data_IF_022659439643
#
_entry.id   IF_022659439643
#
_cell.length_a   1.000
_cell.length_b   1.000
_cell.length_c   1.000
_cell.angle_alpha   90.00
_cell.angle_beta   90.00
_cell.angle_gamma   90.00
#
_symmetry.space_group_name_H-M   'P 1'
#
loop_
_entity.id
_entity.type
_entity.pdbx_description
1 polymer ?
#
# COMPACT_ATOMS: atom_id res chain seq x y z
N UNK A 1 -6.36 -7.62 7.13
CA UNK A 1 -5.41 -8.00 5.69
C UNK A 1 -3.87 -8.88 6.63
N UNK A 2 -3.24 -8.54 7.82
CA UNK A 2 -2.62 -9.06 8.50
C UNK A 2 -3.23 -10.48 9.08
N UNK A 3 -4.36 -10.36 9.60
CA UNK A 3 -4.53 -11.76 10.29
C UNK A 3 -5.33 -12.70 9.42
N UNK A 4 -5.36 -12.20 8.51
CA UNK A 4 -5.92 -13.35 7.26
C UNK A 4 -4.31 -13.98 6.44
N UNK A 5 -3.68 -13.87 6.64
CA UNK A 5 -2.19 -14.00 6.40
C UNK A 5 -1.75 -15.31 6.98
N UNK A 6 -1.62 -14.69 8.33
CA UNK A 6 -1.38 -15.33 10.06
C UNK A 6 -2.50 -17.50 9.98
N UNK A 7 -3.86 -16.88 9.38
CA UNK A 7 -4.61 -18.05 9.87
C UNK A 7 -4.25 -19.16 7.97
N UNK A 8 -3.96 -18.39 7.01
CA UNK A 8 -4.00 -19.23 5.89
C UNK A 8 -1.82 -19.90 5.95
N UNK A 9 -1.04 -19.17 6.86
CA UNK A 9 0.14 -19.98 7.32
C UNK A 9 -0.23 -21.02 8.04
N UNK A 10 -1.00 -20.43 9.59
CA UNK A 10 -1.24 -21.82 10.20
C UNK A 10 -1.75 -22.95 9.73
N UNK A 11 -2.87 -22.52 8.63
CA UNK A 11 -3.89 -23.96 7.69
C UNK A 11 -2.41 -24.62 7.41
N UNK A 12 -1.57 -24.42 6.54
CA UNK A 12 -0.76 -24.97 5.74
C UNK A 12 0.50 -25.51 6.58
N UNK A 13 0.72 -24.91 7.71
CA UNK A 13 1.16 -25.65 8.84
C UNK A 13 0.67 -27.04 9.05
N UNK A 14 -0.57 -27.19 9.60
CA UNK A 14 -1.52 -28.43 9.93
C UNK A 14 -1.74 -29.41 8.96
N UNK A 15 -1.77 -29.08 7.33
CA UNK A 15 -2.11 -29.72 6.23
C UNK A 15 -0.84 -30.70 5.85
N UNK A 16 0.02 -30.18 6.07
CA UNK A 16 1.69 -30.93 6.26
C UNK A 16 1.59 -31.92 7.21
N UNK A 17 1.67 -31.05 8.41
CA UNK A 17 2.25 -31.98 9.67
C UNK A 17 0.94 -32.77 10.85
N UNK A 18 0.11 -32.46 10.95
CA UNK A 18 -1.15 -32.88 11.62
C UNK A 18 -2.69 -32.38 10.87
N UNK A 19 -3.41 -33.02 9.82
CA UNK A 19 -4.54 -32.56 9.28
C UNK A 19 -5.43 -32.87 10.16
N UNK A 20 -5.58 -33.83 11.29
CA UNK A 20 -6.41 -33.64 12.52
C UNK A 20 -6.51 -32.74 13.24
N UNK A 21 -5.82 -31.54 13.06
CA UNK A 21 -5.51 -30.32 13.96
C UNK A 21 -6.48 -29.27 13.49
N UNK A 22 -6.97 -29.00 11.62
CA UNK A 22 -7.52 -28.18 10.87
C UNK A 22 -8.78 -27.66 11.50
N UNK A 23 -9.69 -28.35 12.12
CA UNK A 23 -10.36 -27.86 13.21
C UNK A 23 -10.38 -27.02 13.65
N UNK A 24 -9.32 -27.14 14.94
CA UNK A 24 -8.98 -26.04 15.55
C UNK A 24 -7.75 -25.16 15.33
N UNK A 25 -7.70 -25.06 14.12
CA UNK A 25 -6.82 -23.93 13.15
C UNK A 25 -7.54 -22.44 14.22
N UNK A 26 -8.88 -22.40 13.69
CA UNK A 26 -9.53 -20.85 14.04
C UNK A 26 -9.76 -20.46 15.43
N UNK A 27 -9.61 -21.35 16.38
CA UNK A 27 -9.30 -21.39 17.56
C UNK A 27 -8.53 -20.69 18.23
N UNK A 28 -7.32 -21.58 18.05
CA UNK A 28 -5.79 -20.98 17.90
C UNK A 28 -5.27 -19.87 17.48
N UNK A 29 -5.64 -19.66 16.32
CA UNK A 29 -5.53 -18.22 15.31
C UNK A 29 -6.33 -17.12 16.81
N UNK A 30 -7.74 -17.51 17.16
CA UNK A 30 -7.94 -16.07 17.96
C UNK A 30 -7.70 -16.38 19.24
N UNK A 31 -7.06 -17.29 19.60
CA UNK A 31 -6.24 -17.22 20.88
C UNK A 31 -4.79 -16.72 21.17
N UNK A 32 -3.92 -16.78 19.67
CA UNK A 32 -2.95 -16.30 19.22
C UNK A 32 -2.34 -14.92 18.42
N UNK A 33 -3.61 -14.14 18.13
CA UNK A 33 -3.74 -12.65 17.41
C UNK A 33 -2.31 -11.99 17.40
N UNK A 34 -2.28 -12.07 19.36
CA UNK A 34 -0.98 -11.19 19.14
C UNK A 34 0.08 -12.00 19.62
N UNK A 35 0.44 -13.00 19.55
CA UNK A 35 1.64 -13.75 19.61
C UNK A 35 1.88 -15.21 18.71
N UNK A 36 1.92 -14.28 17.41
CA UNK A 36 1.71 -14.62 15.94
C UNK A 36 3.42 -15.91 15.63
N UNK A 37 4.32 -14.90 16.34
CA UNK A 37 5.50 -16.05 16.12
C UNK A 37 6.04 -16.95 16.86
N UNK A 38 5.66 -16.34 18.28
CA UNK A 38 5.65 -17.30 19.44
C UNK A 38 5.25 -19.02 19.03
N UNK A 39 4.18 -18.80 18.14
CA UNK A 39 3.42 -20.30 18.45
C UNK A 39 3.74 -20.67 16.80
N UNK A 40 4.51 -19.99 16.10
CA UNK A 40 5.27 -20.50 15.07
C UNK A 40 6.54 -21.12 15.35
N UNK A 41 6.87 -20.94 16.30
CA UNK A 41 8.70 -21.06 17.10
C UNK A 41 8.25 -22.40 17.79
N UNK A 42 7.02 -22.67 18.02
CA UNK A 42 6.80 -23.88 19.18
C UNK A 42 6.34 -25.09 17.64
N UNK A 43 5.49 -24.38 17.00
CA UNK A 43 5.15 -25.57 15.87
C UNK A 43 6.47 -25.89 15.40
N UNK A 44 7.40 -25.20 14.89
CA UNK A 44 8.72 -25.72 13.93
C UNK A 44 9.60 -26.35 15.19
N UNK A 45 9.56 -26.00 15.97
CA UNK A 45 10.15 -26.99 17.19
C UNK A 45 10.16 -28.11 17.43
N UNK A 46 8.04 -28.15 16.99
CA UNK A 46 7.20 -29.33 17.51
C UNK A 46 7.70 -30.49 16.10
N UNK A 47 7.23 -29.60 14.90
CA UNK A 47 7.18 -30.78 13.97
C UNK A 47 7.99 -30.47 12.56
N UNK A 48 9.51 -28.98 13.07
CA UNK A 48 10.09 -28.88 11.74
C UNK A 48 9.72 -27.56 10.87
N UNK A 49 10.74 -27.70 10.12
CA UNK A 49 10.34 -26.33 9.36
C UNK A 49 9.38 -26.14 8.53
N UNK A 50 8.70 -24.71 8.58
CA UNK A 50 7.97 -24.60 7.71
C UNK A 50 7.52 -24.80 6.51
N UNK A 51 6.69 -25.28 5.93
CA UNK A 51 6.48 -25.58 4.75
C UNK A 51 6.61 -24.63 3.62
N UNK A 52 7.35 -24.64 2.48
CA UNK A 52 7.42 -23.47 2.09
C UNK A 52 6.30 -23.18 0.78
N UNK A 53 5.90 -22.09 0.29
CA UNK A 53 5.06 -21.38 -0.86
C UNK A 53 5.24 -22.26 -1.79
N UNK A 54 4.47 -23.37 -2.04
CA UNK A 54 4.91 -23.95 -3.70
C UNK A 54 3.91 -23.23 -4.25
N UNK A 55 4.13 -22.13 -4.76
CA UNK A 55 3.34 -21.89 -5.72
C UNK A 55 3.78 -22.32 -7.02
N UNK A 56 2.10 -22.89 -7.25
CA UNK A 56 1.93 -23.72 -8.70
C UNK A 56 1.98 -23.13 -9.85
N UNK A 57 3.42 -22.55 -10.57
CA UNK A 57 3.51 -22.37 -11.72
C UNK A 57 3.28 -23.78 -12.45
N UNK A 58 2.48 -23.66 -13.08
CA UNK A 58 2.48 -24.93 -13.98
C UNK A 58 2.97 -24.57 -15.01
N UNK A 59 3.88 -25.54 -15.69
CA UNK A 59 4.62 -25.29 -17.01
C UNK A 59 5.08 -26.91 -17.14
N UNK A 60 4.29 -27.28 -18.47
CA UNK A 60 4.36 -28.70 -18.56
C UNK A 60 4.50 -28.83 -19.90
N UNK A 61 5.50 -29.66 -20.52
CA UNK A 61 6.04 -29.60 -22.17
C UNK A 61 7.15 -29.50 -22.03
N UNK A 62 8.30 -29.33 -22.56
CA UNK A 62 8.72 -30.42 -22.85
C UNK A 62 10.71 -30.92 -23.15
N UNK A 63 11.03 -32.09 -22.86
CA UNK A 63 12.03 -33.09 -23.56
C UNK A 63 13.38 -32.47 -23.73
N UNK A 64 14.78 -32.79 -23.46
CA UNK A 64 15.50 -33.92 -23.12
C UNK A 64 17.16 -33.05 -23.02
N UNK A 65 17.32 -34.81 -22.55
CA UNK A 65 18.95 -35.03 -22.15
C UNK A 65 19.17 -34.20 -21.03
N UNK A 66 19.88 -34.59 -20.21
CA UNK A 66 20.36 -36.31 -20.14
C UNK A 66 21.57 -36.71 -18.61
N UNK A 67 21.58 -37.57 -18.22
CA UNK A 67 22.69 -38.17 -17.73
C UNK A 67 23.17 -37.80 -15.85
N UNK A 68 23.44 -38.86 -15.51
CA UNK A 68 24.52 -38.80 -14.40
C UNK A 68 24.11 -38.74 -12.80
N UNK A 69 23.44 -40.21 -11.98
CA UNK A 69 24.25 -40.39 -10.59
C UNK A 69 23.60 -40.38 -9.60
N UNK A 70 22.81 -41.12 -9.10
CA UNK A 70 23.01 -42.44 -7.58
C UNK A 70 24.02 -42.03 -6.65
N UNK A 71 24.29 -42.90 -5.10
CA UNK A 71 23.07 -42.51 -4.46
C UNK A 71 23.44 -41.93 -2.67
N UNK A 72 22.90 -42.52 -2.10
CA UNK A 72 23.02 -42.44 -0.35
C UNK A 72 22.26 -42.07 0.61
N UNK A 73 21.42 -41.98 1.11
CA UNK A 73 20.97 -43.65 2.14
C UNK A 73 20.73 -43.24 3.34
N UNK A 74 19.22 -43.78 3.10
CA UNK A 74 18.43 -43.83 4.79
C UNK A 74 17.39 -44.70 4.90
N UNK A 75 17.79 -45.75 5.75
CA UNK A 75 16.98 -46.84 6.78
C UNK A 75 17.64 -46.32 7.87
N UNK A 76 16.87 -47.19 9.33
CA UNK A 76 15.61 -46.56 9.41
C UNK A 76 15.92 -46.73 11.74
N UNK A 77 14.58 -45.61 12.03
CA UNK A 77 14.06 -46.22 13.13
C UNK A 77 14.95 -46.44 14.65
N UNK A 78 14.55 -46.41 15.58
CA UNK A 78 12.98 -46.54 16.24
C UNK A 78 12.38 -45.36 17.11
N UNK A 79 10.99 -45.17 16.98
CA UNK A 79 10.60 -44.73 18.02
C UNK A 79 10.50 -45.83 19.58
N UNK A 80 10.87 -45.08 20.63
CA UNK A 80 10.49 -45.43 22.12
C UNK A 80 9.37 -44.45 22.71
N UNK A 81 8.41 -45.38 23.58
CA UNK A 81 7.52 -45.52 23.95
C UNK A 81 7.12 -44.70 24.78
N UNK A 82 5.94 -44.25 25.44
CA UNK A 82 5.18 -43.81 26.72
C UNK A 82 4.90 -42.22 26.77
N UNK A 83 3.27 -42.29 26.55
CA UNK A 83 2.04 -42.76 27.30
C UNK A 83 1.94 -41.07 28.53
N UNK A 84 1.10 -40.72 28.68
CA UNK A 84 0.29 -40.05 29.89
C UNK A 84 0.58 -38.83 30.18
N UNK A 85 -0.98 -38.49 30.43
CA UNK A 85 -1.53 -37.33 31.40
C UNK A 85 -1.46 -36.02 31.26
N UNK A 86 -1.62 -35.02 30.57
CA UNK A 86 -3.05 -33.85 30.57
C UNK A 86 -3.68 -33.74 32.58
N UNK A 87 -3.37 -32.81 32.73
CA UNK A 87 -4.44 -32.12 33.55
C UNK A 87 -4.34 -31.79 34.77
N UNK A 88 -4.39 -31.54 36.38
CA UNK A 88 -4.50 -29.86 36.04
C UNK A 88 -4.38 -29.61 37.44
N UNK A 89 -4.01 -28.54 38.28
CA UNK A 89 -5.37 -28.04 39.51
C UNK A 89 -4.18 -26.51 39.66
N UNK A 90 -5.21 -25.76 39.54
CA UNK A 90 -5.79 -25.19 41.28
C UNK A 90 -4.77 -25.00 41.64
N UNK A 91 -4.44 -23.48 42.73
CA UNK A 91 -5.62 -22.67 43.58
C UNK A 91 -4.93 -21.42 43.74
N UNK A 92 -6.10 -20.31 43.79
CA UNK A 92 -6.03 -19.26 44.23
C UNK A 92 -5.09 -18.49 45.51
N UNK A 93 -4.87 -17.09 45.49
CA UNK A 93 -4.75 -16.16 46.58
C UNK A 93 -3.47 -15.53 46.91
N UNK A 94 -3.80 -14.22 47.19
CA UNK A 94 -3.39 -12.94 48.20
C UNK A 94 -1.80 -12.37 47.57
N UNK A 95 -2.47 -11.00 47.42
CA UNK A 95 -1.70 -9.87 47.91
C UNK A 95 -0.24 -9.36 48.03
N UNK A 96 -0.11 -8.22 47.90
CA UNK A 96 -0.14 -7.18 48.96
C UNK A 96 0.42 -5.49 47.82
N UNK A 97 0.07 -4.04 47.92
CA UNK A 97 0.76 -3.03 48.01
C UNK A 97 1.85 -2.89 46.35
N UNK A 98 1.54 -1.66 46.25
CA UNK A 98 1.80 -0.39 47.16
C UNK A 98 1.17 0.80 45.74
N UNK A 99 0.21 1.96 46.01
CA UNK A 99 0.03 3.62 46.17
C UNK A 99 0.59 4.66 45.11
N UNK A 100 0.32 4.90 44.20
CA UNK A 100 0.64 6.49 43.94
C UNK A 100 0.47 7.65 44.94
N UNK A 101 1.03 8.65 44.96
CA UNK A 101 0.39 9.54 44.28
C UNK A 101 1.58 11.01 43.36
N UNK A 102 0.90 11.48 42.70
CA UNK A 102 0.33 13.01 42.64
C UNK A 102 1.13 13.91 43.04
N UNK A 103 1.37 14.95 42.51
CA UNK A 103 1.09 16.38 41.85
C UNK A 103 2.22 17.59 42.70
N UNK A 104 2.22 18.30 41.91
CA UNK A 104 1.40 19.58 41.52
C UNK A 104 2.30 20.87 40.74
N UNK A 105 1.39 21.59 40.22
CA UNK A 105 1.96 22.41 39.96
C UNK A 105 2.81 23.73 40.08
N UNK A 106 3.06 24.79 39.28
CA UNK A 106 2.72 25.74 39.05
C UNK A 106 2.63 26.87 37.76
N UNK A 107 2.02 27.56 36.96
CA UNK A 107 1.17 28.40 35.83
C UNK A 107 1.83 29.81 36.06
N UNK A 108 2.71 30.42 35.14
CA UNK A 108 1.80 31.65 34.01
C UNK A 108 2.85 32.51 33.96
N UNK A 109 2.11 33.44 32.64
CA UNK A 109 2.19 34.37 32.25
C UNK A 109 2.80 34.36 31.21
N UNK A 110 3.09 35.05 30.10
CA UNK A 110 2.17 36.10 29.31
C UNK A 110 2.41 36.00 27.88
N UNK A 111 1.72 36.02 26.62
CA UNK A 111 2.06 35.93 25.38
C UNK A 111 1.28 36.90 24.89
N UNK A 112 1.99 38.15 24.36
CA UNK A 112 1.63 39.18 23.48
C UNK A 112 1.87 39.53 21.67
N UNK A 113 0.87 39.56 20.70
CA UNK A 113 1.35 39.02 19.55
C UNK A 113 1.83 40.25 18.61
N UNK A 114 3.22 39.75 17.77
CA UNK A 114 3.68 40.38 16.76
C UNK A 114 2.30 41.12 16.05
N UNK A 115 2.41 42.17 15.25
CA UNK A 115 2.22 42.25 13.97
C UNK A 115 2.87 43.58 13.04
N UNK A 116 3.53 43.14 12.33
CA UNK A 116 3.80 44.00 10.96
C UNK A 116 4.69 44.92 10.36
N UNK A 117 5.65 45.18 9.51
CA UNK A 117 6.17 46.28 9.18
C UNK A 117 7.67 46.74 9.11
N UNK A 118 8.32 46.84 8.65
CA UNK A 118 9.31 47.36 8.16
C UNK A 118 10.14 47.08 7.18
N UNK A 119 10.34 47.82 6.07
CA UNK A 119 10.91 47.75 4.23
C UNK A 119 11.57 49.18 4.58
N UNK A 120 12.96 49.07 4.31
CA UNK A 120 14.10 49.72 3.46
C UNK A 120 14.63 50.64 4.55
N UNK A 121 15.19 50.68 4.91
CA UNK A 121 17.09 51.52 5.07
C UNK A 121 17.31 52.94 5.29
N UNK A 122 18.46 52.78 5.86
CA UNK A 122 19.52 53.18 6.28
C UNK A 122 20.26 53.40 7.13
N UNK A 123 21.50 52.53 7.13
CA UNK A 123 22.80 53.28 7.53
C UNK A 123 22.69 53.80 8.72
N UNK A 124 23.82 52.77 9.65
CA UNK A 124 25.12 53.52 10.73
C UNK A 124 25.12 55.31 10.31
N UNK A 125 25.62 55.63 11.82
CA UNK A 125 26.58 55.63 12.99
C UNK A 125 26.31 56.56 14.23
N UNK A 126 27.33 56.61 15.40
CA UNK A 126 26.56 56.47 17.04
C UNK A 126 26.65 58.01 17.17
N UNK A 127 25.37 57.91 18.56
CA UNK A 127 25.02 59.40 18.93
C UNK A 127 25.73 59.29 20.55
N UNK A 128 26.84 59.41 20.90
CA UNK A 128 27.00 59.36 22.36
C UNK A 128 28.16 60.66 23.09
N UNK A 129 28.88 62.00 22.31
CA UNK A 129 29.44 62.42 22.25
C UNK A 129 29.01 63.95 22.33
N UNK A 130 27.97 64.07 22.36
CA UNK A 130 26.91 65.48 21.93
C UNK A 130 27.10 65.77 23.58
N UNK A 131 26.17 65.38 24.49
CA UNK A 131 26.05 65.68 25.36
C UNK A 131 26.72 65.94 26.87
N UNK A 132 28.16 65.51 26.39
CA UNK A 132 29.25 66.08 27.41
C UNK A 132 29.70 67.87 26.78
N UNK A 133 29.44 68.18 25.42
CA UNK A 133 30.27 69.22 24.82
C UNK A 133 29.30 70.74 25.80
N UNK A 134 28.41 70.17 25.33
CA UNK A 134 26.82 71.60 25.80
C UNK A 134 26.68 72.09 27.25
N UNK A 135 27.26 71.47 28.11
CA UNK A 135 27.62 71.44 29.62
C UNK A 135 28.94 72.36 29.38
N UNK A 136 29.75 72.31 28.76
CA UNK A 136 31.51 72.80 29.42
C UNK A 136 31.43 74.32 28.21
N UNK A 137 30.24 74.53 27.32
CA UNK A 137 30.24 75.82 26.84
C UNK A 137 29.45 77.22 27.82
N UNK A 138 28.89 76.69 28.63
CA UNK A 138 27.97 77.56 29.83
C UNK A 138 29.07 77.82 30.94
N UNK A 139 30.17 76.72 30.84
CA UNK A 139 30.69 77.23 32.47
C UNK A 139 31.96 77.95 31.78
N UNK A 140 32.68 77.97 31.03
CA UNK A 140 33.48 78.39 30.41
C UNK A 140 33.09 80.46 30.16
N UNK A 141 32.05 80.24 29.73
CA UNK A 141 31.43 81.17 29.52
C UNK A 141 31.56 82.13 30.85
N UNK A 142 30.80 81.73 32.21
CA UNK A 142 30.61 81.89 33.24
C UNK A 142 32.21 82.48 33.65
N UNK A 143 32.73 81.96 33.16
CA UNK A 143 34.28 81.64 34.09
C UNK A 143 34.68 83.16 33.55
N UNK A 144 34.82 83.11 32.36
CA UNK A 144 35.60 84.25 31.37
C UNK A 144 34.54 85.97 31.98
N UNK A 145 33.89 85.58 32.49
CA UNK A 145 32.67 86.98 32.69
C UNK A 145 33.24 87.22 34.52
N UNK A 146 33.64 86.55 35.25
CA UNK A 146 34.15 86.40 36.53
C UNK A 146 35.52 86.80 36.52
N UNK A 147 36.40 86.44 35.35
CA UNK A 147 37.80 87.05 35.03
C UNK A 147 38.02 88.31 34.64
N UNK A 148 36.89 88.69 33.86
CA UNK A 148 37.02 90.34 33.67
C UNK A 148 36.75 91.33 34.40
N UNK A 149 35.95 90.82 35.67
CA UNK A 149 35.53 92.03 36.59
C UNK A 149 36.84 91.77 37.40
N UNK A 150 37.42 90.65 38.43
CA UNK A 150 38.39 90.64 38.92
C UNK A 150 40.00 90.61 38.16
N UNK A 151 40.27 89.72 37.68
CA UNK A 151 41.53 89.68 36.77
C UNK A 151 41.64 88.84 35.21
N UNK A 152 41.89 90.54 34.77
CA UNK A 152 41.72 90.15 33.54
C UNK A 152 43.15 89.49 32.47
N UNK A 153 43.57 89.01 33.13
CA UNK A 153 45.04 88.54 32.42
C UNK A 153 45.28 87.19 32.85
N UNK A 154 43.84 86.39 33.55
CA UNK A 154 43.61 85.31 33.70
C UNK A 154 42.80 84.50 32.83
N UNK A 155 42.96 85.42 31.92
CA UNK A 155 41.19 84.72 30.12
C UNK A 155 42.30 83.92 29.51
N UNK A 156 43.12 84.30 29.43
CA UNK A 156 44.29 83.07 28.30
C UNK A 156 43.61 81.43 29.18
N UNK A 157 44.25 81.58 30.30
CA UNK A 157 44.43 79.78 30.93
C UNK A 157 42.96 79.52 31.48
N UNK A 158 41.82 79.78 31.25
CA UNK A 158 40.32 79.71 31.89
C UNK A 158 40.15 78.00 31.29
N UNK A 159 40.55 78.05 30.05
CA UNK A 159 40.74 76.30 29.44
C UNK A 159 41.12 75.56 30.90
N UNK A 160 42.37 75.63 30.49
CA UNK A 160 43.46 74.91 31.90
C UNK A 160 42.50 75.20 33.81
N UNK A 161 42.10 76.11 33.79
CA UNK A 161 41.81 76.10 35.05
C UNK A 161 40.06 74.72 34.97
N UNK A 162 39.55 74.85 33.77
CA UNK A 162 38.52 74.07 33.53
C UNK A 162 38.83 72.73 34.10
N UNK A 163 40.24 72.37 33.08
CA UNK A 163 40.24 70.80 33.67
C UNK A 163 41.04 70.27 34.85
N UNK A 164 41.67 71.32 35.43
CA UNK A 164 41.78 71.14 36.76
C UNK A 164 40.85 70.48 37.74
N UNK A 165 39.41 71.28 37.29
CA UNK A 165 38.59 71.22 38.50
C UNK A 165 37.77 70.20 37.89
N UNK A 166 37.41 69.15 37.06
CA UNK A 166 36.47 67.93 36.17
C UNK A 166 35.66 68.05 36.77
N UNK A 167 34.61 68.85 36.92
CA UNK A 167 33.03 67.79 37.31
C UNK A 167 32.94 68.76 38.52
N UNK A 168 33.69 69.48 39.45
CA UNK A 168 33.38 69.95 40.44
C UNK A 168 33.16 71.91 40.68
N UNK A 169 32.56 71.89 39.43
CA UNK A 169 32.65 73.80 39.55
C UNK A 169 31.87 74.74 40.54
N UNK A 170 31.18 73.74 40.92
CA UNK A 170 30.69 74.70 42.35
C UNK A 170 31.94 75.23 43.51
N UNK A 171 32.91 73.98 43.69
CA UNK A 171 34.01 74.10 44.76
C UNK A 171 34.79 75.17 44.05
N UNK A 172 35.25 75.48 42.55
CA UNK A 172 36.17 76.15 42.09
C UNK A 172 35.65 77.42 42.26
N UNK A 173 34.26 78.00 41.81
CA UNK A 173 34.23 79.32 42.10
C UNK A 173 33.72 79.76 43.30
N UNK A 174 33.23 78.79 44.66
CA UNK A 174 33.71 79.17 46.05
C UNK A 174 35.14 79.52 46.45
N UNK A 175 36.13 78.62 45.68
CA UNK A 175 37.16 79.13 46.27
C UNK A 175 38.09 80.65 45.35
N UNK A 176 37.62 80.48 43.66
CA UNK A 176 37.63 81.73 43.32
C UNK A 176 37.10 83.15 44.11
N UNK A 177 35.73 83.10 44.20
CA UNK A 177 35.11 83.94 45.35
C UNK A 177 35.94 84.15 46.75
N UNK A 178 37.01 83.33 47.61
CA UNK A 178 37.65 83.55 48.94
C UNK A 178 38.80 83.80 48.37
N UNK A 179 39.11 83.92 47.40
CA UNK A 179 40.86 84.13 46.95
C UNK A 179 40.77 86.00 46.60
N UNK A 180 39.76 86.23 45.81
CA UNK A 180 39.60 87.87 45.72
C UNK A 180 38.33 88.45 46.75
N UNK A 181 38.59 88.06 48.41
CA UNK A 181 38.10 88.72 49.20
C UNK A 181 38.95 88.62 50.50
N UNK A 182 40.59 88.63 50.36
CA UNK A 182 40.63 88.82 51.44
C UNK A 182 41.95 89.49 50.72
N UNK A 183 42.01 90.62 50.58
CA UNK A 183 43.31 91.11 49.72
C UNK A 183 43.12 92.80 50.28
N UNK A 184 42.50 92.99 51.59
CA UNK A 184 42.65 94.23 51.69
C UNK A 184 43.12 94.42 53.39
N UNK A 185 43.75 95.03 53.84
CA UNK A 185 44.08 95.93 55.24
C UNK A 185 45.20 94.74 55.82
N UNK A 186 46.58 95.52 55.67
CA UNK A 186 47.81 95.10 56.81
C UNK A 186 48.23 96.68 57.01
N UNK A 187 48.29 97.26 58.30
CA UNK A 187 48.97 98.16 58.63
C UNK A 187 49.67 98.41 60.19
N UNK A 188 50.04 97.84 60.79
CA UNK A 188 50.62 98.19 62.41
C UNK A 188 51.21 99.41 61.97
N UNK A 189 51.30 100.25 63.19
CA UNK A 189 52.95 100.89 64.00
C UNK A 189 52.81 101.22 65.70
N UNK A 190 54.26 100.35 65.82
CA UNK A 190 54.42 100.95 67.18
C UNK A 190 55.30 101.99 67.18
N UNK A 191 55.59 102.87 68.01
CA UNK A 191 56.06 103.98 68.25
C UNK A 191 57.17 103.76 69.25
N UNK A 192 58.46 104.40 69.63
CA UNK A 192 59.58 104.27 70.38
C UNK A 192 59.78 106.05 70.62
N UNK A 193 60.23 105.68 72.03
CA UNK A 193 61.11 106.63 73.15
C UNK A 193 61.09 106.55 74.69
N UNK A 194 62.28 106.77 75.49
CA UNK A 194 63.30 107.64 75.04
C UNK A 194 64.25 107.65 76.52
N UNK A 195 65.52 108.37 76.54
CA UNK A 195 65.95 108.53 77.44
C UNK A 195 65.93 109.27 78.94
N UNK A 196 65.96 109.08 79.99
CA UNK A 196 67.13 109.53 81.17
C UNK A 196 67.38 109.35 82.05
N UNK A 197 68.41 109.26 82.49
CA UNK A 197 69.12 108.84 84.11
C UNK A 197 69.73 107.89 84.86
N UNK A 198 70.83 108.61 85.11
CA UNK A 198 72.39 107.77 85.80
C UNK A 198 72.25 106.62 86.67
N UNK A 199 71.30 106.85 87.71
CA UNK A 199 71.35 105.67 88.98
C UNK A 199 70.34 104.69 88.66
N UNK A 200 69.52 105.02 87.72
CA UNK A 200 68.83 103.71 87.27
C UNK A 200 69.50 102.77 86.39
N UNK A 201 70.78 103.13 85.87
CA UNK A 201 71.72 102.72 84.96
C UNK A 201 72.31 101.38 85.66
N UNK A 202 72.78 102.23 86.96
CA UNK A 202 73.25 100.63 87.78
C UNK A 202 72.69 99.32 88.21
N UNK A 203 71.13 99.48 88.80
CA UNK A 203 70.08 98.61 88.85
C UNK A 203 69.49 97.82 87.62
N UNK A 204 69.56 98.52 86.50
CA UNK A 204 69.37 98.38 84.94
C UNK A 204 70.20 97.56 84.42
N UNK A 205 71.56 97.70 84.61
CA UNK A 205 72.58 97.29 84.25
C UNK A 205 72.88 95.66 85.39
N UNK A 206 72.35 95.98 86.76
CA UNK A 206 72.49 94.77 87.15
C UNK A 206 71.51 93.45 86.78
N UNK A 207 69.85 94.59 86.14
CA UNK A 207 68.82 93.79 85.79
C UNK A 207 69.06 92.88 84.28
N UNK A 208 69.66 93.99 83.57
CA UNK A 208 70.42 93.24 82.37
C UNK A 208 71.09 92.91 82.03
N UNK A 209 72.26 92.45 82.90
CA UNK A 209 73.21 91.81 82.69
C UNK A 209 72.58 90.03 83.58
N UNK A 210 71.41 90.42 84.18
CA UNK A 210 70.92 89.15 85.03
C UNK A 210 69.93 88.50 83.49
N UNK A 211 69.14 89.69 82.97
CA UNK A 211 68.73 89.28 81.96
C UNK A 211 69.30 88.68 80.92
N UNK A 212 70.40 89.54 80.38
CA UNK A 212 71.62 88.51 79.56
C UNK A 212 72.03 87.16 79.93
N UNK A 213 72.38 87.18 81.49
CA UNK A 213 73.00 86.09 81.56
C UNK A 213 71.44 84.30 81.58
N UNK A 214 70.46 85.40 81.96
CA UNK A 214 69.02 84.48 81.68
C UNK A 214 68.62 83.88 80.19
N UNK A 215 69.21 85.22 79.46
CA UNK A 215 68.37 85.25 77.91
C UNK A 215 70.07 84.42 77.33
N UNK A 216 70.97 84.50 77.68
CA UNK A 216 72.24 83.84 77.18
C UNK A 216 71.90 82.00 77.79
N UNK A 217 71.21 81.88 78.84
CA UNK A 217 70.89 80.44 79.35
C UNK A 217 69.69 79.91 78.51
N UNK A 218 68.94 80.81 77.99
CA UNK A 218 67.85 80.69 77.28
C UNK A 218 68.32 79.95 75.61
N UNK A 219 69.26 81.09 75.15
CA UNK A 219 69.25 80.96 73.97
C UNK A 219 70.21 79.74 74.09
N UNK A 220 71.04 79.26 74.70
CA UNK A 220 71.67 78.00 75.03
C UNK A 220 70.87 76.74 75.55
N UNK A 221 69.82 76.82 76.20
CA UNK A 221 68.74 75.67 76.17
C UNK A 221 67.80 75.64 75.06
N UNK A 222 67.82 76.77 74.07
CA UNK A 222 67.01 76.92 72.57
C UNK A 222 68.09 76.27 71.51
N UNK A 223 69.31 76.50 71.59
CA UNK A 223 70.46 75.92 70.64
C UNK A 223 70.78 74.59 70.92
N UNK A 224 70.60 74.10 72.30
CA UNK A 224 70.30 72.82 72.40
C UNK A 224 68.94 71.68 72.38
N UNK A 225 68.10 72.36 72.14
CA UNK A 225 66.29 72.22 71.61
C UNK A 225 66.53 71.95 70.41
N UNK A 226 67.19 73.10 69.59
CA UNK A 226 67.23 72.87 68.19
C UNK A 226 68.37 71.74 68.17
N UNK A 227 69.20 71.82 68.45
CA UNK A 227 69.95 70.64 68.30
C UNK A 227 69.27 69.15 68.34
N UNK A 228 69.12 68.86 69.59
CA UNK A 228 68.24 67.87 70.00
C UNK A 228 66.97 67.39 68.19
N UNK A 229 66.13 68.39 68.06
CA UNK A 229 64.81 68.53 67.06
C UNK A 229 65.80 67.97 65.81
N UNK A 230 67.31 68.57 65.47
CA UNK A 230 67.85 68.69 64.08
C UNK A 230 68.07 67.22 64.06
N UNK A 231 68.66 66.41 64.95
CA UNK A 231 69.34 65.51 65.34
C UNK A 231 68.01 64.38 64.91
N UNK A 232 66.74 64.23 65.68
CA UNK A 232 65.44 63.79 65.53
C UNK A 232 65.31 64.10 64.07
N UNK A 233 65.09 65.12 63.56
CA UNK A 233 64.47 64.92 62.05
C UNK A 233 65.10 64.27 61.18
N UNK A 234 66.91 64.24 61.47
CA UNK A 234 67.96 63.62 60.85
C UNK A 234 68.07 62.52 60.93
N UNK A 235 67.53 61.89 62.37
CA UNK A 235 67.21 60.61 62.49
C UNK A 235 66.30 60.00 61.68
N UNK A 236 64.94 60.77 61.74
CA UNK A 236 63.62 60.46 60.74
C UNK A 236 64.15 60.23 59.29
N UNK A 237 64.32 61.40 59.00
CA UNK A 237 65.12 61.08 57.71
C UNK A 237 65.75 60.26 57.12
N UNK A 238 66.62 59.46 58.16
CA UNK A 238 67.60 58.45 57.98
C UNK A 238 66.09 56.89 57.37
N UNK A 239 65.38 56.88 58.75
CA UNK A 239 64.59 56.28 58.69
C UNK A 239 63.31 55.92 57.57
N UNK A 240 63.35 57.53 57.29
CA UNK A 240 62.30 57.74 55.53
C UNK A 240 63.37 56.88 54.62
N UNK A 241 63.96 57.39 54.57
CA UNK A 241 65.05 56.80 53.16
C UNK A 241 65.45 55.52 53.21
N UNK A 242 65.42 54.49 54.73
CA UNK A 242 65.47 53.53 54.84
C UNK A 242 64.68 52.85 54.19
N UNK A 243 63.14 53.35 54.69
CA UNK A 243 62.11 52.51 54.36
C UNK A 243 61.51 53.17 52.42
N UNK A 244 62.35 53.99 51.71
CA UNK A 244 62.12 54.15 50.80
C UNK A 244 62.88 52.78 49.94
N UNK A 245 64.44 52.58 50.55
CA UNK A 245 65.37 51.66 49.85
C UNK A 245 64.33 50.09 49.83
N UNK A 246 63.87 50.33 50.97
CA UNK A 246 62.97 49.02 51.54
C UNK A 246 61.90 48.91 50.63
N UNK A 247 61.00 49.84 50.60
CA UNK A 247 59.83 49.74 49.14
C UNK A 247 60.30 49.38 48.12
N UNK A 248 61.20 50.39 47.54
CA UNK A 248 62.11 50.27 46.13
C UNK A 248 62.30 48.76 46.07
N UNK A 249 63.21 48.02 46.90
CA UNK A 249 63.93 46.90 46.35
C UNK A 249 62.47 46.09 46.40
N UNK A 250 61.77 45.99 47.56
CA UNK A 250 60.40 45.35 47.57
C UNK A 250 59.20 45.49 45.94
N UNK A 251 59.46 46.72 45.13
CA UNK A 251 58.82 47.24 44.32
C UNK A 251 59.72 46.06 43.39
N UNK A 252 61.10 46.20 42.71
CA UNK A 252 61.93 45.68 42.18
C UNK A 252 61.54 44.03 42.40
N UNK A 253 61.67 43.76 43.33
CA UNK A 253 61.27 41.99 43.69
C UNK A 253 60.06 41.76 43.02
N UNK A 254 58.73 42.33 43.54
CA UNK A 254 57.04 42.16 43.03
C UNK A 254 57.73 41.96 41.14
N UNK A 255 58.03 43.15 40.79
CA UNK A 255 58.65 43.64 39.16
C UNK A 255 58.81 42.02 38.75
N UNK A 256 60.17 41.39 39.10
CA UNK A 256 60.74 40.47 38.60
C UNK A 256 60.22 38.88 39.18
N UNK A 257 59.31 39.17 39.92
CA UNK A 257 58.21 38.10 40.75
C UNK A 257 57.10 38.05 38.96
N UNK A 258 56.65 38.75 38.78
CA UNK A 258 55.35 39.01 37.52
C UNK A 258 56.21 39.32 36.89
N UNK A 259 57.58 39.28 36.16
CA UNK A 259 58.32 39.06 34.69
C UNK A 259 58.58 37.62 34.68
N UNK A 260 59.14 37.18 35.44
CA UNK A 260 59.08 35.76 35.55
C UNK A 260 58.22 34.73 35.53
N UNK A 261 56.66 35.51 36.07
CA UNK A 261 55.36 34.42 35.94
C UNK A 261 55.35 34.89 34.40
N UNK A 262 55.50 36.29 33.59
CA UNK A 262 55.13 35.97 32.18
C UNK A 262 56.30 35.49 31.18
N UNK A 263 57.60 35.03 31.90
CA UNK A 263 58.47 34.58 31.19
C UNK A 263 58.41 33.51 31.92
N UNK A 264 57.42 32.46 32.20
CA UNK A 264 57.42 31.41 32.84
C UNK A 264 57.06 30.12 31.45
N UNK A 265 57.88 29.25 30.96
CA UNK A 265 57.71 28.70 30.02
C UNK A 265 56.46 28.01 29.80
N UNK A 266 55.90 27.23 31.01
CA UNK A 266 54.61 26.64 31.15
C UNK A 266 53.64 26.98 30.16
N UNK A 267 53.24 28.76 30.62
CA UNK A 267 52.82 29.71 30.13
C UNK A 267 52.78 30.09 28.85
N UNK A 268 53.93 30.21 28.17
CA UNK A 268 54.23 30.13 26.84
C UNK A 268 53.70 28.93 26.14
N UNK A 269 54.08 27.69 26.37
CA UNK A 269 53.83 26.71 26.26
C UNK A 269 52.19 26.34 25.92
N UNK A 270 51.48 26.47 27.35
CA UNK A 270 50.11 26.52 27.18
C UNK A 270 49.00 27.01 25.94
N UNK A 271 50.22 28.51 25.92
CA UNK A 271 49.19 29.59 24.95
C UNK A 271 49.84 28.87 23.76
N UNK A 272 50.77 28.00 23.09
CA UNK A 272 51.12 27.70 21.65
C UNK A 272 49.52 26.62 22.16
N UNK A 273 49.84 25.59 22.75
CA UNK A 273 48.97 24.53 22.90
C UNK A 273 46.98 25.07 22.77
N UNK A 274 46.69 25.87 22.80
CA UNK A 274 45.82 27.15 22.48
C UNK A 274 45.47 27.44 21.83
N UNK A 275 46.68 28.00 20.72
CA UNK A 275 47.05 28.14 19.32
C UNK A 275 46.73 27.07 18.22
N UNK A 276 47.15 26.09 18.56
CA UNK A 276 47.27 24.44 18.34
C UNK A 276 45.53 24.05 18.06
N UNK A 277 45.36 23.85 19.36
CA UNK A 277 43.46 23.11 19.68
C UNK A 277 42.93 24.68 19.02
N UNK A 278 43.16 25.51 18.31
CA UNK A 278 41.87 26.40 18.07
C UNK A 278 41.94 26.21 16.74
N UNK A 279 42.96 25.91 15.68
CA UNK A 279 43.27 25.45 14.09
C UNK A 279 42.67 23.98 14.44
N UNK A 280 42.88 23.28 15.28
CA UNK A 280 42.10 22.06 15.16
C UNK A 280 40.41 21.53 14.97
N UNK A 281 40.23 22.78 16.08
CA UNK A 281 38.60 23.12 16.21
C UNK A 281 38.15 23.53 14.98
N UNK A 282 39.03 24.69 14.32
CA UNK A 282 38.10 25.57 13.03
C UNK A 282 38.39 24.80 11.96
N UNK A 283 39.55 23.20 11.90
CA UNK A 283 39.79 22.06 11.12
C UNK A 283 38.47 21.33 11.26
N UNK A 284 38.14 20.86 12.18
CA UNK A 284 36.97 20.07 12.84
C UNK A 284 36.39 20.27 12.29
N UNK A 285 35.64 22.13 12.36
CA UNK A 285 34.35 22.38 12.12
C UNK A 285 34.49 22.95 10.67
N UNK A 286 35.10 22.86 9.72
CA UNK A 286 35.24 22.70 8.25
C UNK A 286 34.82 21.15 7.81
N UNK A 287 35.09 19.91 8.71
CA UNK A 287 35.01 19.35 8.00
C UNK A 287 33.75 18.28 8.50
N UNK A 288 33.17 19.24 9.38
CA UNK A 288 31.34 18.82 9.93
C UNK A 288 30.75 19.46 9.11
N UNK A 289 31.06 21.04 8.64
CA UNK A 289 30.18 21.76 7.56
C UNK A 289 30.36 20.80 6.16
N UNK A 290 31.13 20.35 6.01
CA UNK A 290 31.52 19.28 4.60
C UNK A 290 30.72 18.51 5.19
N UNK A 291 30.51 17.23 5.99
CA UNK A 291 29.68 15.93 6.42
C UNK A 291 28.57 16.25 6.41
N UNK A 292 28.23 17.55 7.00
CA UNK A 292 26.55 17.89 6.66
C UNK A 292 26.03 18.37 5.64
N UNK A 293 26.60 18.80 4.86
CA UNK A 293 26.62 19.34 2.87
C UNK A 293 26.15 17.87 2.43
N UNK A 294 27.34 16.79 2.78
CA UNK A 294 27.18 15.35 1.65
C UNK A 294 25.77 15.16 2.59
N UNK A 295 25.44 14.81 3.61
CA UNK A 295 24.27 14.02 4.05
C UNK A 295 23.52 14.81 3.82
N UNK A 296 23.33 15.77 3.29
CA UNK A 296 22.14 16.79 2.65
C UNK A 296 21.66 16.27 1.30
N UNK A 297 22.97 16.06 0.65
CA UNK A 297 23.05 15.89 -0.98
C UNK A 297 22.84 14.41 -0.81
N UNK A 298 22.82 13.23 -0.08
CA UNK A 298 22.50 11.92 -0.05
C UNK A 298 20.53 11.76 0.54
N UNK A 299 20.28 13.06 1.48
CA UNK A 299 18.60 13.07 1.71
C UNK A 299 18.41 13.62 0.90
N UNK A 300 18.47 14.34 -0.52
CA UNK A 300 18.04 15.07 -1.63
C UNK A 300 17.95 13.62 -2.20
N UNK A 301 19.07 12.74 -2.15
CA UNK A 301 18.61 11.82 -3.21
C UNK A 301 17.91 10.62 -3.32
N UNK A 302 18.14 10.52 -1.45
CA UNK A 302 16.93 9.32 -1.31
C UNK A 302 15.78 9.48 -1.39
N UNK A 303 15.27 11.07 -1.30
CA UNK A 303 13.89 11.36 -1.29
C UNK A 303 13.64 11.28 -2.79
N UNK A 304 14.45 11.61 -3.86
CA UNK A 304 14.38 11.62 -4.96
C UNK A 304 14.32 10.37 -6.12
N UNK A 305 15.25 9.05 -5.20
CA UNK A 305 14.86 7.52 -4.92
C UNK A 305 13.30 7.51 -4.61
N UNK A 306 13.01 7.61 -3.44
CA UNK A 306 11.54 7.60 -2.76
C UNK A 306 10.16 7.98 -3.94
N UNK A 307 10.53 9.23 -3.98
CA UNK A 307 9.43 9.84 -5.00
C UNK A 307 9.26 8.76 -6.07
N UNK A 308 10.54 8.02 -6.96
CA UNK A 308 10.75 7.53 -8.11
C UNK A 308 9.42 6.24 -7.93
N UNK A 309 10.22 5.77 -6.84
CA UNK A 309 9.77 4.05 -6.11
C UNK A 309 8.11 4.23 -6.17
N UNK A 310 7.93 5.37 -5.33
CA UNK A 310 6.47 5.57 -5.31
C UNK A 310 5.51 5.32 -6.99
N UNK A 311 6.28 6.66 -7.23
CA UNK A 311 5.85 6.20 -8.68
C UNK A 311 5.37 4.97 -9.80
N UNK A 312 7.04 4.06 -9.51
CA UNK A 312 7.15 2.85 -10.65
C UNK A 312 6.11 1.97 -9.68
N UNK A 313 5.70 2.31 -8.47
CA UNK A 313 4.73 1.38 -7.30
C UNK A 313 3.44 1.42 -7.85
N UNK A 314 3.14 3.09 -8.39
CA UNK A 314 1.58 3.12 -8.62
C UNK A 314 1.41 2.68 -10.04
N UNK A 315 2.65 2.96 -10.78
CA UNK A 315 2.32 2.58 -12.11
C UNK A 315 2.04 0.54 -12.29
N UNK A 316 2.95 0.27 -11.40
CA UNK A 316 2.30 -1.79 -11.09
C UNK A 316 1.07 -1.93 -10.78
N UNK A 317 0.90 -0.94 -9.84
CA UNK A 317 -0.97 -1.48 -9.44
C UNK A 317 -1.32 -1.20 -10.31
N UNK A 318 -1.77 -0.10 -11.44
CA UNK A 318 -2.45 0.55 -11.99
C UNK A 318 -2.55 -0.88 -13.18
N UNK A 319 -0.86 -1.42 -13.98
CA UNK A 319 -0.79 -2.59 -14.70
C UNK A 319 -1.56 -3.71 -14.08
N UNK A 320 -1.13 -4.35 -12.78
CA UNK A 320 -1.92 -5.32 -12.08
C UNK A 320 -3.49 -5.12 -11.92
N UNK A 321 -4.35 -4.23 -11.82
CA UNK A 321 -5.87 -3.74 -12.13
C UNK A 321 -5.78 -3.93 -13.58
N UNK A 322 -5.29 -3.70 -14.31
CA UNK A 322 -5.87 -3.82 -15.50
C UNK A 322 -5.38 -5.39 -15.59
N UNK A 323 -5.00 -6.32 -15.54
CA UNK A 323 -4.83 -7.51 -15.84
C UNK A 323 -5.01 -8.20 -15.35
N UNK A 324 -6.20 -8.08 -13.70
CA UNK A 324 -7.38 -8.27 -13.05
C UNK A 324 -8.58 -8.38 -13.97
N UNK A 325 -8.77 -6.96 -14.34
CA UNK A 325 -9.86 -6.58 -14.98
C UNK A 325 -10.40 -7.77 -16.26
N UNK A 326 -8.61 -7.38 -16.79
CA UNK A 326 -8.61 -8.21 -18.67
C UNK A 326 -9.14 -9.70 -18.32
N UNK A 327 -8.32 -10.28 -16.71
CA UNK A 327 -8.57 -11.60 -16.64
C UNK A 327 -10.51 -11.78 -16.34
N UNK A 328 -11.08 -11.47 -15.37
CA UNK A 328 -12.57 -11.33 -15.29
C UNK A 328 -13.59 -10.85 -16.58
N UNK A 329 -12.93 -10.25 -17.61
CA UNK A 329 -14.08 -9.88 -18.62
C UNK A 329 -13.59 -11.14 -19.67
N UNK A 330 -12.45 -11.94 -19.46
CA UNK A 330 -12.12 -13.45 -20.37
C UNK A 330 -13.04 -14.22 -19.48
N UNK A 331 -13.00 -14.29 -18.54
CA UNK A 331 -13.84 -15.45 -18.03
C UNK A 331 -14.89 -14.93 -18.03
N UNK A 332 -15.85 -14.13 -17.80
CA UNK A 332 -17.51 -13.23 -18.37
C UNK A 332 -17.80 -13.90 -20.06
N UNK A 333 -16.26 -13.31 -20.76
CA UNK A 333 -16.55 -13.66 -22.08
C UNK A 333 -16.90 -15.17 -22.82
N UNK A 334 -15.96 -16.15 -21.90
CA UNK A 334 -16.04 -17.90 -21.73
C UNK A 334 -17.56 -18.16 -21.03
N UNK A 335 -18.01 -17.81 -20.01
CA UNK A 335 -19.07 -18.15 -19.50
C UNK A 335 -20.38 -18.02 -20.36
N UNK A 336 -20.10 -16.66 -21.30
CA UNK A 336 -21.07 -16.63 -22.58
C UNK A 336 -21.04 -17.08 -23.59
N UNK A 337 -20.11 -17.55 -23.95
CA UNK A 337 -20.02 -18.83 -24.98
C UNK A 337 -19.99 -19.81 -25.11
N UNK A 338 -19.75 -20.56 -23.31
CA UNK A 338 -20.04 -21.73 -22.75
C UNK A 338 -22.04 -21.66 -23.27
N UNK A 339 -22.58 -20.35 -22.44
CA UNK A 339 -24.16 -20.53 -22.27
C UNK A 339 -24.79 -20.81 -23.93
N UNK A 340 -23.93 -19.75 -24.85
CA UNK A 340 -24.68 -19.94 -26.43
C UNK A 340 -24.42 -21.21 -26.92
N UNK A 341 -23.20 -21.79 -26.85
CA UNK A 341 -22.97 -23.08 -27.07
C UNK A 341 -23.64 -24.14 -26.52
N UNK A 342 -24.04 -23.98 -25.36
CA UNK A 342 -25.61 -24.97 -24.54
C UNK A 342 -26.81 -24.75 -25.78
N UNK A 343 -27.06 -23.32 -25.26
CA UNK A 343 -28.39 -22.92 -26.64
C UNK A 343 -28.18 -23.45 -27.79
N UNK A 344 -27.26 -23.46 -28.64
CA UNK A 344 -26.97 -24.02 -30.04
C UNK A 344 -26.81 -25.44 -29.75
N UNK A 345 -26.47 -26.11 -28.78
CA UNK A 345 -26.90 -27.94 -28.87
C UNK A 345 -28.30 -28.00 -28.83
N UNK A 346 -28.81 -27.19 -28.37
CA UNK A 346 -30.64 -27.40 -27.72
C UNK A 346 -30.98 -26.97 -28.85
N UNK A 347 -31.21 -26.12 -29.66
CA UNK A 347 -31.33 -25.68 -31.50
C UNK A 347 -31.12 -26.96 -32.22
N UNK A 348 -29.73 -27.46 -32.35
CA UNK A 348 -29.44 -28.83 -32.82
C UNK A 348 -30.67 -30.24 -32.95
N UNK A 349 -30.38 -30.12 -31.44
CA UNK A 349 -31.10 -31.25 -30.93
C UNK A 349 -32.70 -31.37 -31.73
N UNK A 350 -33.17 -30.01 -31.14
CA UNK A 350 -34.59 -29.76 -31.68
C UNK A 350 -34.95 -30.33 -33.45
N UNK A 351 -33.77 -29.10 -34.32
CA UNK A 351 -33.86 -29.33 -34.99
C UNK A 351 -33.97 -30.94 -35.88
N UNK A 352 -33.12 -31.58 -35.51
CA UNK A 352 -32.85 -33.39 -35.79
C UNK A 352 -33.95 -33.44 -35.35
N UNK A 353 -35.06 -33.68 -34.45
CA UNK A 353 -35.64 -33.97 -33.84
C UNK A 353 -36.99 -33.76 -35.19
N UNK A 354 -37.05 -32.52 -35.36
CA UNK A 354 -38.24 -31.92 -36.21
C UNK A 354 -37.94 -32.72 -37.91
N UNK A 355 -36.69 -32.94 -38.42
CA UNK A 355 -36.14 -33.58 -39.53
C UNK A 355 -36.81 -35.04 -39.20
N UNK A 356 -36.59 -35.64 -38.67
CA UNK A 356 -37.05 -37.36 -38.17
C UNK A 356 -38.89 -37.30 -38.38
N UNK A 357 -38.98 -36.46 -37.93
CA UNK A 357 -40.55 -35.89 -37.75
C UNK A 357 -41.14 -35.51 -39.31
N UNK A 358 -40.85 -35.32 -39.72
CA UNK A 358 -40.81 -34.51 -40.86
C UNK A 358 -40.61 -35.82 -41.91
N UNK A 359 -39.54 -36.37 -42.10
CA UNK A 359 -39.15 -37.45 -42.95
C UNK A 359 -39.77 -38.35 -42.61
N UNK A 360 -40.46 -39.07 -41.32
CA UNK A 360 -41.50 -39.92 -40.89
C UNK A 360 -42.96 -39.71 -41.38
N UNK A 361 -43.41 -38.41 -41.38
CA UNK A 361 -44.77 -37.91 -42.21
C UNK A 361 -44.44 -38.15 -43.32
N UNK A 362 -43.48 -37.77 -43.68
CA UNK A 362 -43.27 -38.02 -45.70
C UNK A 362 -43.50 -39.51 -46.16
N UNK A 363 -42.79 -40.41 -45.73
CA UNK A 363 -43.07 -42.13 -45.70
C UNK A 363 -44.31 -42.39 -45.52
N UNK A 364 -45.22 -41.76 -44.19
CA UNK A 364 -46.74 -41.59 -44.14
C UNK A 364 -47.69 -41.54 -45.10
N UNK A 365 -47.04 -39.84 -45.93
CA UNK A 365 -47.51 -39.31 -46.86
C UNK A 365 -47.48 -40.75 -48.27
N UNK A 366 -46.54 -41.25 -48.13
CA UNK A 366 -46.49 -41.96 -49.73
C UNK A 366 -46.94 -43.45 -49.27
N UNK A 367 -46.94 -43.77 -48.42
CA UNK A 367 -47.89 -44.84 -47.74
C UNK A 367 -49.52 -44.51 -48.22
N UNK A 368 -49.47 -43.84 -47.67
CA UNK A 368 -51.31 -43.37 -48.11
C UNK A 368 -51.89 -42.79 -49.56
N UNK A 369 -50.71 -42.09 -50.32
CA UNK A 369 -50.60 -41.88 -51.98
C UNK A 369 -51.05 -43.30 -52.42
N UNK A 370 -50.05 -44.57 -52.04
CA UNK A 370 -50.58 -45.86 -52.51
C UNK A 370 -51.33 -46.55 -52.04
N UNK A 371 -51.45 -46.29 -51.26
CA UNK A 371 -53.27 -47.07 -50.98
C UNK A 371 -54.44 -46.44 -51.50
N UNK A 372 -54.64 -45.16 -51.36
CA UNK A 372 -54.93 -44.39 -52.34
C UNK A 372 -55.42 -44.78 -53.67
N UNK A 373 -53.85 -44.91 -54.38
CA UNK A 373 -53.64 -45.79 -55.43
C UNK A 373 -54.76 -46.74 -55.59
N UNK A 374 -54.58 -47.54 -54.82
CA UNK A 374 -54.96 -48.94 -54.65
C UNK A 374 -56.71 -49.34 -54.80
N UNK A 375 -57.34 -48.34 -53.92
CA UNK A 375 -58.52 -47.69 -53.47
C UNK A 375 -59.24 -47.24 -55.25
N UNK A 376 -58.61 -46.46 -55.62
CA UNK A 376 -59.26 -45.84 -57.19
C UNK A 376 -58.90 -47.13 -57.91
N UNK A 377 -57.94 -48.62 -58.57
CA UNK A 377 -57.78 -49.51 -59.00
C UNK A 377 -58.95 -50.04 -59.22
N UNK A 378 -59.27 -50.27 -57.34
CA UNK A 378 -60.59 -51.42 -57.04
C UNK A 378 -61.66 -50.64 -57.58
N UNK A 379 -61.93 -49.26 -56.83
CA UNK A 379 -63.20 -49.08 -57.81
C UNK A 379 -63.35 -49.11 -58.87
N UNK A 380 -62.67 -48.68 -59.66
CA UNK A 380 -62.92 -48.86 -61.12
C UNK A 380 -63.28 -50.63 -61.54
N UNK A 381 -62.38 -51.24 -61.36
CA UNK A 381 -62.76 -52.83 -61.42
C UNK A 381 -63.90 -53.17 -60.70
N UNK A 382 -64.72 -52.33 -59.64
CA UNK A 382 -66.57 -52.39 -59.31
C UNK A 382 -66.72 -52.09 -60.24
N UNK A 383 -66.89 -50.60 -61.19
CA UNK A 383 -67.47 -49.79 -61.41
C UNK A 383 -67.76 -50.75 -62.89
N UNK A 384 -66.68 -51.90 -63.48
CA UNK A 384 -66.54 -52.10 -64.79
C UNK A 384 -67.64 -53.41 -64.20
N UNK A 385 -67.36 -53.93 -63.27
CA UNK A 385 -68.56 -55.26 -62.96
C UNK A 385 -69.46 -54.90 -62.83
N UNK A 386 -70.15 -53.51 -62.37
CA UNK A 386 -71.06 -53.21 -62.09
C UNK A 386 -71.82 -53.25 -63.94
N UNK A 387 -71.18 -52.45 -64.63
CA UNK A 387 -71.67 -52.55 -66.02
C UNK A 387 -71.81 -53.88 -66.84
N UNK A 388 -70.51 -54.58 -66.66
CA UNK A 388 -71.05 -56.23 -67.19
C UNK A 388 -71.83 -56.86 -66.43
N UNK A 389 -72.79 -56.79 -65.19
CA UNK A 389 -73.53 -57.37 -64.50
C UNK A 389 -74.73 -56.52 -65.31
N UNK A 390 -75.09 -54.99 -65.21
CA UNK A 390 -76.20 -54.81 -65.86
C UNK A 390 -76.57 -54.47 -67.53
N UNK A 391 -75.42 -55.04 -68.36
CA UNK A 391 -75.23 -55.71 -69.57
C UNK A 391 -75.93 -57.18 -69.44
N UNK A 392 -75.82 -58.01 -68.67
CA UNK A 392 -76.49 -59.16 -68.59
C UNK A 392 -77.59 -59.26 -67.92
N UNK A 393 -77.78 -58.35 -67.17
CA UNK A 393 -79.21 -58.28 -66.42
C UNK A 393 -80.30 -57.90 -67.39
N UNK A 394 -79.57 -56.90 -68.58
CA UNK A 394 -80.68 -56.39 -69.67
C UNK A 394 -80.83 -57.25 -70.89
N UNK A 395 -79.82 -57.93 -70.98
CA UNK A 395 -79.83 -59.32 -72.06
C UNK A 395 -80.65 -60.56 -71.41
N UNK A 396 -81.08 -60.92 -69.90
CA UNK A 396 -81.98 -61.48 -69.42
C UNK A 396 -83.81 -61.01 -69.33
N UNK A 397 -83.20 -59.65 -69.18
CA UNK A 397 -85.17 -58.38 -68.84
C UNK A 397 -85.12 -58.90 -70.62
N UNK A 398 -84.26 -58.93 -71.47
CA UNK A 398 -84.78 -58.90 -73.26
C UNK A 398 -85.13 -60.00 -73.46
N UNK A 399 -84.83 -61.69 -73.00
CA UNK A 399 -85.51 -62.64 -73.22
C UNK A 399 -86.36 -62.69 -72.46
N UNK A 400 -86.36 -62.60 -70.81
CA UNK A 400 -87.59 -62.52 -70.42
C UNK A 400 -89.13 -62.37 -71.07
N UNK A 401 -88.72 -60.77 -71.41
CA UNK A 401 -89.90 -60.10 -72.40
C UNK A 401 -90.57 -60.87 -73.50
N UNK A 402 -88.96 -61.68 -74.66
CA UNK A 402 -89.53 -62.44 -75.47
C UNK A 402 -90.62 -63.86 -74.84
N UNK A 403 -90.01 -64.12 -73.93
CA UNK A 403 -90.58 -65.62 -73.72
C UNK A 403 -91.94 -64.85 -73.00
N UNK A 404 -92.32 -64.06 -72.56
CA UNK A 404 -93.40 -63.18 -72.36
C UNK A 404 -94.63 -63.12 -73.33
N UNK A 405 -94.00 -62.49 -74.23
CA UNK A 405 -94.75 -62.77 -75.70
C UNK A 405 -95.00 -63.70 -76.36
N UNK A 406 -94.21 -64.79 -76.21
CA UNK A 406 -94.31 -66.16 -76.71
C UNK A 406 -95.60 -66.70 -75.96
N UNK A 407 -95.24 -66.63 -74.59
CA UNK A 407 -96.27 -67.72 -74.08
C UNK A 407 -97.44 -66.67 -73.73
N UNK A 408 -97.73 -65.64 -73.88
CA UNK A 408 -99.39 -64.75 -74.58
C UNK A 408 -99.49 -65.25 -76.24
N UNK A 409 -97.90 -65.44 -77.03
CA UNK A 409 -98.55 -65.76 -78.60
C UNK A 409 -99.42 -67.19 -78.52
N UNK A 410 -98.82 -68.05 -77.69
CA UNK A 410 -98.72 -69.56 -77.59
C UNK A 410 -100.36 -69.58 -76.82
N UNK A 411 -100.56 -68.77 -75.47
CA UNK A 411 -101.72 -69.05 -74.93
C UNK A 411 -103.05 -68.18 -75.80
N UNK A 412 -102.64 -67.19 -76.53
CA UNK A 412 -103.50 -67.09 -78.23
C UNK A 412 -103.78 -68.16 -78.60
N UNK A 413 -103.20 -68.93 -79.45
CA UNK A 413 -103.28 -70.22 -80.50
C UNK A 413 -103.79 -71.41 -79.77
N UNK A 414 -103.64 -71.66 -78.36
CA UNK A 414 -104.54 -72.78 -77.41
C UNK A 414 -105.39 -72.26 -77.06
N UNK A 415 -105.61 -70.65 -76.82
CA UNK A 415 -106.88 -70.74 -76.79
C UNK A 415 -108.32 -71.53 -77.71
N UNK A 416 -108.13 -71.97 -78.44
CA UNK A 416 -109.36 -73.13 -79.11
C UNK A 416 -108.65 -74.88 -78.66
N UNK A 417 -109.47 -75.68 -77.93
CA UNK A 417 -109.40 -76.98 -77.30
C UNK A 417 -109.00 -77.60 -78.36
N UNK A 418 -107.78 -78.07 -78.08
CA UNK A 418 -106.85 -78.78 -79.04
C UNK A 418 -107.77 -80.34 -79.30
N UNK A 419 -107.87 -80.52 -80.36
CA UNK A 419 -108.61 -81.33 -80.95
C UNK A 419 -107.88 -82.59 -80.16
N UNK A 420 -108.39 -83.68 -79.62
CA UNK A 420 -107.95 -85.23 -79.39
C UNK A 420 -106.79 -85.22 -80.48
N UNK A 421 -107.21 -85.54 -81.64
CA UNK A 421 -106.49 -85.79 -82.94
C UNK A 421 -105.23 -84.64 -83.53
N UNK A 422 -104.90 -84.04 -82.85
CA UNK A 422 -103.47 -82.80 -82.58
C UNK A 422 -102.85 -83.40 -81.85
N UNK A 423 -103.15 -83.31 -80.76
CA UNK A 423 -102.60 -84.28 -79.80
C UNK A 423 -102.08 -85.36 -79.76
N UNK A 424 -103.10 -86.57 -80.40
CA UNK A 424 -102.38 -87.81 -80.67
C UNK A 424 -101.17 -87.68 -81.71
N UNK A 425 -101.43 -86.52 -82.72
CA UNK A 425 -100.00 -86.76 -83.85
C UNK A 425 -99.14 -86.04 -83.59
N UNK A 426 -99.25 -85.16 -82.41
CA UNK A 426 -98.16 -84.69 -81.31
C UNK A 426 -97.22 -85.15 -80.79
N UNK A 427 -98.18 -86.48 -79.76
CA UNK A 427 -97.13 -87.55 -79.00
C UNK A 427 -96.75 -88.31 -79.92
N UNK A 428 -97.85 -88.74 -81.64
CA UNK A 428 -96.92 -89.90 -82.26
C UNK A 428 -95.72 -88.81 -82.83
N UNK A 429 -95.61 -88.17 -83.21
CA UNK A 429 -94.16 -87.42 -83.72
C UNK A 429 -93.26 -87.08 -82.63
N UNK A 430 -93.36 -87.00 -81.51
CA UNK A 430 -92.28 -86.53 -80.37
C UNK A 430 -91.94 -88.15 -79.74
N UNK A 431 -92.84 -89.25 -79.96
CA UNK A 431 -92.26 -90.89 -80.30
C UNK A 431 -91.35 -91.17 -81.34
N UNK A 432 -91.76 -90.76 -82.30
CA UNK A 432 -90.98 -91.25 -83.79
C UNK A 432 -89.55 -90.35 -83.25
N UNK A 433 -89.54 -88.95 -82.92
CA UNK A 433 -88.36 -88.62 -82.97
C UNK A 433 -87.34 -89.13 -81.64
N UNK A 434 -88.06 -89.76 -80.44
CA UNK A 434 -87.23 -89.86 -79.81
C UNK A 434 -86.87 -91.65 -80.17
N UNK A 435 -87.70 -92.23 -80.96
CA UNK A 435 -87.31 -93.33 -81.40
C UNK A 435 -85.93 -93.06 -82.31
N UNK A 436 -86.15 -92.10 -83.39
CA UNK A 436 -85.09 -92.09 -84.44
C UNK A 436 -83.95 -91.34 -83.65
N UNK A 437 -83.77 -90.55 -82.61
CA UNK A 437 -82.44 -90.46 -81.47
C UNK A 437 -82.09 -91.73 -81.11
N UNK A 438 -82.70 -92.73 -80.42
CA UNK A 438 -82.33 -94.05 -79.24
C UNK A 438 -81.70 -94.26 -80.66
N UNK A 439 -82.24 -94.94 -81.37
CA UNK A 439 -82.01 -96.07 -82.90
C UNK A 439 -80.61 -95.66 -83.36
N UNK A 440 -80.21 -93.92 -83.23
CA UNK A 440 -79.34 -93.12 -83.67
C UNK A 440 -77.70 -93.85 -82.51
N UNK A 441 -78.27 -93.25 -81.65
CA UNK A 441 -77.09 -93.22 -79.95
C UNK A 441 -77.06 -95.03 -80.01
N UNK A 442 -77.58 -95.76 -80.19
CA UNK A 442 -77.74 -97.36 -80.33
C UNK A 442 -76.86 -97.37 -81.36
N UNK A 443 -77.03 -97.39 -82.76
CA UNK A 443 -76.37 -96.95 -83.64
C UNK A 443 -74.59 -97.06 -83.33
N UNK A 444 -74.33 -95.85 -82.84
CA UNK A 444 -73.04 -95.43 -82.58
C UNK A 444 -72.85 -96.08 -81.44
N UNK A 445 -72.79 -96.72 -80.08
CA UNK A 445 -72.22 -97.40 -79.54
C UNK A 445 -72.11 -98.98 -79.83
N UNK A 446 -72.75 -99.50 -80.72
CA UNK A 446 -72.68 -100.40 -81.44
C UNK A 446 -71.50 -99.98 -82.45
N UNK A 447 -71.33 -99.15 -83.64
CA UNK A 447 -69.75 -98.96 -83.76
C UNK A 447 -68.22 -98.85 -82.89
N UNK A 448 -68.42 -97.80 -81.94
CA UNK A 448 -67.99 -97.64 -81.25
C UNK A 448 -67.65 -99.44 -80.60
N UNK A 449 -68.08 -100.16 -79.87
CA UNK A 449 -68.03 -101.11 -79.66
C UNK A 449 -67.52 -102.75 -80.60
N UNK A 450 -67.54 -102.26 -81.88
CA UNK A 450 -66.78 -102.81 -82.64
C UNK A 450 -65.55 -102.80 -83.30
N UNK A 451 -65.67 -101.29 -82.95
CA UNK A 451 -63.85 -100.60 -83.26
C UNK A 451 -62.78 -101.10 -82.12
N UNK A 452 -63.59 -101.35 -81.15
CA UNK A 452 -62.96 -101.41 -79.83
C UNK A 452 -62.79 -103.25 -79.49
N UNK A 453 -63.48 -103.72 -80.39
CA UNK A 453 -63.41 -105.35 -80.89
C UNK A 453 -62.44 -105.55 -81.99
N UNK A 454 -62.19 -104.73 -82.56
CA UNK A 454 -61.23 -104.95 -84.28
C UNK A 454 -59.85 -104.17 -83.63
N UNK A 455 -59.38 -103.13 -82.96
CA UNK A 455 -58.02 -103.03 -81.84
C UNK A 455 -57.92 -103.83 -81.21
N UNK A 456 -58.88 -104.43 -80.44
CA UNK A 456 -58.37 -105.44 -79.41
C UNK A 456 -57.74 -106.79 -80.60
N UNK A 457 -58.45 -107.16 -81.50
CA UNK A 457 -57.75 -107.96 -82.46
C UNK A 457 -56.48 -107.90 -83.15
N UNK A 458 -56.58 -106.49 -83.48
CA UNK A 458 -55.37 -106.18 -83.61
C UNK A 458 -54.10 -106.39 -82.71
N UNK A 459 -54.74 -106.01 -81.41
CA UNK A 459 -53.34 -106.03 -80.63
C UNK A 459 -52.79 -107.24 -80.39
N UNK A 460 -54.16 -108.17 -80.08
CA UNK A 460 -53.60 -109.80 -80.10
C UNK A 460 -52.62 -110.52 -81.36
N UNK A 461 -53.21 -109.81 -82.28
CA UNK A 461 -51.85 -110.08 -83.91
C UNK A 461 -50.67 -109.72 -83.38
N UNK A 462 -50.60 -108.48 -83.49
CA UNK A 462 -49.33 -108.03 -82.99
C UNK A 462 -48.50 -108.59 -81.78
N UNK A 463 -49.38 -108.86 -80.78
CA UNK A 463 -48.90 -109.76 -79.34
C UNK A 463 -47.71 -111.24 -80.30
N UNK A 464 -49.17 -111.74 -80.79
CA UNK A 464 -48.74 -113.03 -81.21
C UNK A 464 -47.55 -112.70 -82.27
N UNK A 465 -47.63 -111.81 -83.62
CA UNK A 465 -46.23 -111.52 -83.98
C UNK A 465 -45.05 -111.17 -83.12
N UNK A 466 -45.14 -110.26 -82.05
CA UNK A 466 -43.80 -110.00 -81.07
C UNK A 466 -43.71 -111.69 -80.68
N UNK A 467 -44.71 -112.59 -80.13
CA UNK A 467 -44.30 -114.09 -79.53
C UNK A 467 -43.31 -115.07 -80.91
N UNK A 468 -43.81 -114.69 -82.11
CA UNK A 468 -43.23 -115.37 -83.39
C UNK A 468 -41.98 -115.07 -83.63
N UNK A 469 -41.61 -113.59 -83.83
CA UNK A 469 -40.20 -113.05 -83.71
C UNK A 469 -39.55 -113.44 -82.34
N UNK A 470 -40.04 -113.45 -81.48
CA UNK A 470 -39.20 -113.74 -80.10
C UNK A 470 -38.83 -114.99 -80.17
N UNK A 471 -39.59 -116.13 -81.02
CA UNK A 471 -39.45 -117.10 -80.98
C UNK A 471 -38.52 -117.90 -81.46
N UNK A 472 -37.91 -117.08 -82.53
CA UNK A 472 -36.86 -117.40 -83.99
C UNK A 472 -35.70 -117.31 -83.55
N UNK A 473 -35.48 -116.64 -82.32
CA UNK A 473 -33.56 -116.31 -81.94
C UNK A 473 -33.55 -117.46 -80.77
N UNK A 474 -34.02 -118.53 -80.58
CA UNK A 474 -33.62 -119.64 -79.63
C UNK A 474 -33.20 -120.97 -80.09
#
# INVERSE_FOLDING_TARGET
MESDRFRLRLRRFYEVHNPSCLSSVDAIWQTYRDREEDIFRVLVDKYGPEPVLQESIGDSSREQIGGLNSPVGRLSQPLNNLYLQKESQETTRHTENTRSPVGFEAESSSAFKKFDANAANRVHYPQSSILKKEKNYNLKEKLIEFYRTHNSSMIPFVDEVIENYNGNEKRMFGDLHRQYRKASELILPVTPSSFDDANAVIKRLSDALEIKTAETLALKKDKECIAEELHFSNKLRKESHENEKRLETQLVAAREQLQACYDNPELKIKTAELIVLQKDKERLAKELDISNKLLEGVQEKEKALRSQLLSTTEELRAKEEFISDGARQRDEAQITKNSLQTELLTVRKECSGLRSSVFNLGNRIRVLEVEKQQLLEELKETEKRVFDVGDLLSKERQKNHSLIKEVNRLKLTTGGALSKADFTTIVKEIEKQFSEHYESELSQCRKEMNDYYCYAENQLRRRDALIAELSVDR
#
